data_IF_125090483381
#
_entry.id   IF_125090483381
#
_cell.length_a   1.000
_cell.length_b   1.000
_cell.length_c   1.000
_cell.angle_alpha   90.00
_cell.angle_beta   90.00
_cell.angle_gamma   90.00
#
_symmetry.space_group_name_H-M   'P 1'
#
loop_
_entity.id
_entity.type
_entity.pdbx_description
1 polymer ?
#
# COMPACT_ATOMS: atom_id res chain seq x y z
N UNK A 1 14.65 -12.63 18.44
CA UNK A 1 14.20 -12.56 16.14
C UNK A 1 15.14 -10.94 15.89
N UNK A 2 15.86 -11.27 14.34
CA UNK A 2 16.59 -9.78 13.96
C UNK A 2 15.63 -8.60 13.60
N UNK A 3 15.11 -7.15 14.39
CA UNK A 3 14.62 -6.21 13.45
C UNK A 3 15.63 -6.28 12.37
N UNK A 4 14.90 -5.92 11.01
CA UNK A 4 15.35 -5.44 9.87
C UNK A 4 15.85 -3.99 9.87
N UNK A 5 17.04 -3.23 9.35
CA UNK A 5 17.31 -2.30 9.34
C UNK A 5 16.58 -1.64 7.79
N UNK A 6 16.50 -0.01 7.80
CA UNK A 6 16.02 0.24 7.26
C UNK A 6 16.71 0.02 5.21
N UNK A 7 18.12 -0.17 5.02
CA UNK A 7 18.71 -0.88 4.16
C UNK A 7 18.33 -2.00 3.75
N UNK A 8 17.78 -2.70 4.46
CA UNK A 8 16.65 -3.86 4.35
C UNK A 8 15.95 -3.78 3.38
N UNK A 9 14.94 -2.83 4.23
CA UNK A 9 13.94 -2.73 4.17
C UNK A 9 13.52 -1.92 2.52
N UNK A 10 14.26 -0.60 2.51
CA UNK A 10 14.50 -0.08 1.15
C UNK A 10 15.14 -0.96 -0.64
N UNK A 11 15.93 -2.00 -0.01
CA UNK A 11 16.04 -2.55 -0.82
C UNK A 11 14.84 -3.69 -1.24
N UNK A 12 14.22 -3.96 -0.05
CA UNK A 12 13.67 -5.35 0.01
C UNK A 12 11.86 -4.61 -1.08
N UNK A 13 11.59 -3.44 -0.45
CA UNK A 13 10.59 -2.79 -1.26
C UNK A 13 10.61 -2.23 -2.51
N UNK A 14 11.86 -1.45 -2.89
CA UNK A 14 12.32 -1.42 -4.28
C UNK A 14 12.31 -2.98 -5.35
N UNK A 15 12.51 -3.79 -4.70
CA UNK A 15 12.64 -4.87 -5.53
C UNK A 15 11.00 -5.56 -5.16
N UNK A 16 9.87 -5.40 -4.38
CA UNK A 16 8.26 -5.19 -4.40
C UNK A 16 8.03 -4.62 -5.73
N UNK A 17 8.51 -3.40 -5.50
CA UNK A 17 8.07 -2.18 -6.41
C UNK A 17 8.19 -2.45 -7.74
N UNK A 18 9.18 -2.78 -8.09
CA UNK A 18 10.05 -3.33 -9.60
C UNK A 18 8.94 -4.44 -10.26
N UNK A 19 8.74 -5.61 -9.29
CA UNK A 19 8.54 -6.82 -9.33
C UNK A 19 6.56 -6.86 -9.79
N UNK A 20 6.03 -6.18 -8.77
CA UNK A 20 4.75 -6.02 -8.46
C UNK A 20 3.97 -5.13 -8.67
N UNK A 21 4.19 -4.19 -7.54
CA UNK A 21 3.37 -2.55 -7.33
C UNK A 21 3.41 -1.82 -7.97
N UNK A 22 4.37 -1.71 -9.09
CA UNK A 22 4.63 -0.76 -10.06
C UNK A 22 3.62 -1.04 -11.48
N UNK A 23 3.58 -2.24 -11.87
CA UNK A 23 2.43 -3.05 -13.06
C UNK A 23 0.93 -3.01 -12.22
N UNK A 24 0.45 -2.62 -11.35
CA UNK A 24 -0.17 -3.09 -10.71
C UNK A 24 -0.55 -1.44 -10.09
N UNK A 25 0.20 -0.75 -10.56
CA UNK A 25 -0.47 1.04 -10.23
C UNK A 25 -0.39 1.65 -11.80
N UNK A 26 0.37 1.30 -12.86
CA UNK A 26 0.48 1.49 -14.06
C UNK A 26 -1.22 1.37 -14.70
N UNK A 27 -1.65 -0.46 -14.18
CA UNK A 27 -2.38 -0.78 -14.97
C UNK A 27 -3.94 -0.16 -14.08
N UNK A 28 -4.14 0.41 -12.84
CA UNK A 28 -5.13 0.58 -12.58
C UNK A 28 -5.21 2.46 -12.96
N UNK A 29 -4.06 3.45 -13.35
CA UNK A 29 -4.20 4.46 -13.84
C UNK A 29 -4.18 4.48 -14.98
N UNK A 30 -4.34 3.45 -16.04
CA UNK A 30 -4.67 3.45 -17.54
C UNK A 30 -6.53 3.57 -17.57
N UNK A 31 -6.68 3.30 -19.07
CA UNK A 31 -8.21 3.20 -19.29
C UNK A 31 -8.89 1.67 -19.74
N UNK A 32 -7.86 0.82 -19.58
CA UNK A 32 -8.42 -0.59 -20.05
C UNK A 32 -8.72 -1.17 -18.65
N UNK A 33 -10.08 -1.56 -19.21
CA UNK A 33 -10.83 -2.26 -17.62
C UNK A 33 -10.46 -3.96 -17.41
N UNK A 34 -10.36 -4.54 -18.67
CA UNK A 34 -9.29 -5.86 -18.30
C UNK A 34 -7.97 -5.87 -17.61
N UNK A 35 -7.48 -4.85 -17.77
CA UNK A 35 -6.02 -4.62 -17.43
C UNK A 35 -6.29 -4.49 -15.93
N UNK A 36 -6.88 -3.12 -15.60
CA UNK A 36 -7.79 -2.82 -14.22
C UNK A 36 -8.07 -4.08 -13.34
N UNK A 37 -8.39 -5.00 -13.80
CA UNK A 37 -9.57 -5.92 -13.23
C UNK A 37 -8.66 -7.24 -12.63
N UNK A 38 -7.50 -7.48 -13.99
CA UNK A 38 -6.74 -8.58 -13.46
C UNK A 38 -5.55 -7.99 -12.60
N UNK A 39 -5.30 -6.89 -12.87
CA UNK A 39 -4.38 -6.02 -11.87
C UNK A 39 -4.56 -5.92 -10.56
N UNK A 40 -6.05 -5.96 -10.77
CA UNK A 40 -6.94 -6.42 -8.92
C UNK A 40 -6.87 -7.22 -8.72
N UNK A 41 -6.89 -8.58 -9.44
CA UNK A 41 -7.07 -9.81 -9.21
C UNK A 41 -5.81 -10.47 -8.73
N UNK A 42 -4.96 -10.25 -8.95
CA UNK A 42 -3.36 -10.41 -9.37
C UNK A 42 -2.68 -10.36 -7.38
N UNK A 43 -3.21 -8.46 -7.51
CA UNK A 43 -3.07 -7.59 -6.15
C UNK A 43 -3.21 -8.21 -4.69
N UNK A 44 -4.76 -8.63 -5.50
CA UNK A 44 -5.32 -8.85 -3.88
C UNK A 44 -4.64 -10.33 -3.29
N UNK A 45 -3.66 -11.18 -4.58
CA UNK A 45 -3.08 -12.64 -4.45
C UNK A 45 -2.33 -12.13 -3.62
N UNK A 46 -1.59 -11.19 -4.29
CA UNK A 46 -0.14 -11.00 -3.69
C UNK A 46 -0.16 -10.35 -2.03
N UNK A 47 -1.20 -9.59 -1.83
CA UNK A 47 -1.56 -8.94 -0.57
C UNK A 47 -2.21 -10.04 0.58
N UNK A 48 -2.53 -11.15 -0.27
CA UNK A 48 -3.24 -12.36 0.42
C UNK A 48 -4.91 -11.68 1.10
N UNK A 49 -5.83 -10.65 0.13
CA UNK A 49 -6.90 -10.04 0.81
C UNK A 49 -7.81 -10.94 -0.05
N UNK A 50 -7.46 -10.97 -1.13
CA UNK A 50 -9.03 -11.52 -2.25
C UNK A 50 -9.96 -12.60 -1.22
N UNK A 51 -9.76 -13.28 -0.09
CA UNK A 51 -10.54 -13.77 0.97
C UNK A 51 -11.64 -12.90 1.45
N UNK A 52 -11.08 -11.98 1.38
CA UNK A 52 -12.16 -10.86 1.53
C UNK A 52 -13.62 -10.63 1.10
N UNK A 53 -12.99 -10.80 -0.58
CA UNK A 53 -13.91 -10.21 -1.62
C UNK A 53 -14.91 -11.73 -1.61
N UNK A 54 -15.49 -12.67 -0.98
CA UNK A 54 -16.31 -14.06 -1.66
C UNK A 54 -17.65 -13.23 -2.20
N UNK A 55 -17.67 -13.43 -3.26
CA UNK A 55 -19.14 -13.51 -3.56
C UNK A 55 -19.58 -14.98 -4.22
N UNK A 56 -21.41 -15.22 -4.19
CA UNK A 56 -22.02 -16.52 -4.25
C UNK A 56 -21.65 -16.57 -5.92
N UNK A 57 -22.02 -15.48 -6.55
CA UNK A 57 -21.92 -15.35 -7.81
C UNK A 57 -20.61 -15.75 -8.71
N UNK A 58 -20.10 -16.12 -10.10
CA UNK A 58 -19.00 -16.15 -10.70
C UNK A 58 -17.36 -15.75 -10.50
N UNK A 59 -16.52 -15.40 -10.63
CA UNK A 59 -15.32 -14.53 -10.22
C UNK A 59 -14.60 -13.96 -11.20
N UNK A 60 -15.64 -13.68 -12.78
CA UNK A 60 -15.57 -12.65 -12.95
C UNK A 60 -16.10 -10.98 -12.95
N UNK A 61 -17.65 -11.33 -12.08
CA UNK A 61 -17.68 -10.39 -11.57
C UNK A 61 -17.07 -10.19 -10.10
N UNK A 62 -16.01 -10.87 -9.72
CA UNK A 62 -15.82 -10.52 -8.09
C UNK A 62 -15.08 -9.21 -8.09
N UNK A 63 -14.37 -8.60 -9.03
CA UNK A 63 -13.43 -7.64 -8.44
C UNK A 63 -14.30 -6.48 -9.50
N UNK A 64 -15.28 -6.27 -10.42
CA UNK A 64 -15.86 -5.47 -10.83
C UNK A 64 -16.30 -4.17 -9.91
N UNK A 65 -17.53 -4.50 -9.09
CA UNK A 65 -18.23 -3.72 -8.04
C UNK A 65 -16.88 -2.49 -7.27
N UNK A 66 -15.10 -3.52 -6.80
CA UNK A 66 -14.53 -2.56 -6.20
C UNK A 66 -13.68 -1.83 -7.07
N UNK A 67 -13.56 -2.08 -8.38
CA UNK A 67 -13.25 -1.37 -9.34
C UNK A 67 -14.41 -0.33 -9.99
N UNK A 68 -15.05 -0.15 -9.89
CA UNK A 68 -16.52 1.11 -9.86
C UNK A 68 -16.20 1.93 -8.90
N UNK A 69 -15.87 1.51 -7.81
CA UNK A 69 -16.07 1.90 -6.20
C UNK A 69 -14.40 2.58 -6.67
N UNK A 70 -13.58 2.23 -6.78
CA UNK A 70 -12.28 3.11 -7.00
C UNK A 70 -11.84 3.88 -8.52
N UNK A 71 -12.66 3.86 -9.19
CA UNK A 71 -12.57 4.62 -10.42
C UNK A 71 -13.66 5.39 -10.38
N UNK A 72 -14.37 5.67 -9.11
CA UNK A 72 -14.97 7.06 -8.70
C UNK A 72 -14.61 8.08 -7.67
N UNK A 73 -13.23 7.13 -7.51
CA UNK A 73 -12.32 8.05 -6.80
C UNK A 73 -11.87 9.35 -7.14
N UNK A 74 -12.24 10.57 -6.41
CA UNK A 74 -11.36 11.76 -6.76
C UNK A 74 -10.24 11.47 -5.13
N UNK A 75 -8.82 11.64 -6.28
CA UNK A 75 -7.79 11.74 -5.47
C UNK A 75 -7.28 12.58 -4.61
N UNK A 76 -8.09 13.78 -5.07
CA UNK A 76 -8.18 15.47 -4.25
C UNK A 76 -8.31 15.07 -2.94
N UNK A 77 -9.98 14.36 -2.95
CA UNK A 77 -10.55 13.90 -1.25
C UNK A 77 -9.37 13.20 -0.34
N UNK A 78 -8.03 12.90 -0.39
CA UNK A 78 -6.92 12.57 0.07
C UNK A 78 -5.88 13.59 0.39
N UNK A 79 -6.15 14.60 -0.11
CA UNK A 79 -4.94 15.74 -0.45
C UNK A 79 -5.87 16.87 0.81
N UNK A 80 -4.48 16.62 1.79
CA UNK A 80 -4.83 17.49 2.93
C UNK A 80 -3.90 17.41 3.92
N UNK A 81 -3.28 18.40 5.29
CA UNK A 81 -2.29 18.09 6.01
C UNK A 81 -3.40 17.26 7.28
N UNK A 82 -4.81 16.89 7.35
CA UNK A 82 -5.20 16.56 8.03
C UNK A 82 -5.77 15.21 8.12
N UNK A 83 -5.38 14.21 9.19
CA UNK A 83 -5.29 12.69 8.95
C UNK A 83 -6.50 12.36 9.18
N UNK A 84 -7.52 13.19 10.01
CA UNK A 84 -8.76 13.09 10.34
C UNK A 84 -9.64 12.62 8.61
N UNK A 85 -9.56 13.49 7.94
CA UNK A 85 -10.45 13.75 6.71
C UNK A 85 -9.54 12.46 5.68
N UNK A 86 -8.19 12.21 5.53
CA UNK A 86 -8.16 10.72 4.98
C UNK A 86 -8.39 9.79 5.45
N UNK A 87 -8.81 9.03 6.49
CA UNK A 87 -9.35 8.43 7.58
C UNK A 87 -10.84 8.37 6.88
N UNK A 88 -11.42 9.16 7.18
CA UNK A 88 -13.27 9.32 6.91
C UNK A 88 -13.71 9.05 5.73
N UNK A 89 -12.21 9.25 4.40
CA UNK A 89 -12.76 9.04 3.46
C UNK A 89 -11.79 7.67 3.13
N UNK A 90 -11.23 6.61 3.94
CA UNK A 90 -11.06 5.83 3.91
C UNK A 90 -12.09 4.75 4.62
N UNK A 91 -12.82 5.27 5.32
CA UNK A 91 -13.80 4.53 6.08
C UNK A 91 -15.04 4.63 4.69
N UNK A 92 -15.01 5.73 4.41
CA UNK A 92 -16.70 5.97 3.26
C UNK A 92 -16.47 4.65 2.12
N UNK A 93 -14.99 4.73 1.98
CA UNK A 93 -14.42 3.17 0.68
C UNK A 93 -14.68 1.93 1.05
N UNK A 94 -13.91 1.91 2.60
CA UNK A 94 -14.48 0.57 2.99
C UNK A 94 -15.72 -0.11 3.67
N UNK A 95 -16.96 0.91 4.04
CA UNK A 95 -17.94 0.56 3.91
C UNK A 95 -18.86 0.87 2.44
N UNK A 96 -18.29 1.54 1.71
CA UNK A 96 -18.99 1.02 0.48
C UNK A 96 -19.03 -0.64 -0.39
N UNK A 97 -17.48 -0.58 0.36
CA UNK A 97 -17.21 -2.69 -0.20
C UNK A 97 -17.86 -3.37 0.52
N UNK A 98 -17.58 -3.19 1.68
CA UNK A 98 -18.20 -4.37 2.65
C UNK A 98 -19.41 -4.07 2.63
N UNK A 99 -20.77 -3.06 1.98
CA UNK A 99 -21.89 -3.72 2.10
C UNK A 99 -21.95 -4.59 0.98
N UNK A 100 -21.23 -4.24 -0.43
CA UNK A 100 -21.31 -5.54 -1.48
C UNK A 100 -21.00 -6.97 -1.20
N UNK A 101 -20.10 -6.75 -0.31
CA UNK A 101 -19.51 -8.33 0.22
C UNK A 101 -20.16 -8.63 1.37
N UNK A 102 -21.46 -8.53 1.66
CA UNK A 102 -22.41 -9.05 2.69
C UNK A 102 -21.53 -8.21 4.31
N UNK A 103 -21.13 -6.78 4.17
CA UNK A 103 -20.88 -6.22 5.63
C UNK A 103 -19.48 -6.64 6.40
N UNK A 104 -18.41 -7.57 5.44
CA UNK A 104 -17.29 -7.88 6.14
C UNK A 104 -16.30 -7.09 6.27
N UNK A 105 -15.38 -7.39 7.25
CA UNK A 105 -14.21 -6.14 7.90
C UNK A 105 -13.28 -6.36 6.50
N UNK A 106 -13.20 -5.45 5.72
CA UNK A 106 -12.83 -4.80 4.59
C UNK A 106 -11.38 -4.19 4.88
N UNK A 107 -11.02 -3.38 5.54
CA UNK A 107 -10.04 -2.15 6.24
C UNK A 107 -8.86 -2.51 5.09
N UNK A 108 -8.31 -3.66 5.41
CA UNK A 108 -6.69 -3.73 4.93
C UNK A 108 -7.14 -3.78 3.58
N UNK A 109 -8.14 -4.67 2.98
CA UNK A 109 -8.23 -4.51 1.82
C UNK A 109 -8.40 -2.94 0.92
N UNK A 110 -8.89 -2.33 1.72
CA UNK A 110 -9.75 -1.23 0.94
C UNK A 110 -8.10 -0.07 1.16
N UNK A 111 -7.43 0.12 2.03
CA UNK A 111 -6.17 0.93 2.02
C UNK A 111 -5.22 0.04 1.28
N UNK A 112 -4.81 -1.56 1.15
CA UNK A 112 -4.10 -1.70 0.10
C UNK A 112 -4.32 -1.01 -1.55
N UNK A 113 -5.62 -1.20 -1.94
CA UNK A 113 -6.28 -0.87 -2.70
C UNK A 113 -6.28 0.73 -3.39
N UNK A 114 -6.46 1.22 -2.54
CA UNK A 114 -6.54 2.54 -2.16
C UNK A 114 -5.05 3.46 -2.51
N UNK A 115 -4.08 2.62 -1.46
CA UNK A 115 -2.48 2.87 -2.13
C UNK A 115 -2.22 2.30 -3.46
N UNK A 116 -2.67 1.32 -4.34
CA UNK A 116 -2.38 1.36 -5.35
C UNK A 116 -2.91 2.32 -6.51
N UNK A 117 -4.05 3.37 -6.13
CA UNK A 117 -4.51 3.91 -6.80
C UNK A 117 -4.18 5.58 -6.72
N UNK A 118 -3.73 5.79 -5.42
CA UNK A 118 -3.63 7.45 -4.94
C UNK A 118 -2.38 7.14 -4.08
N UNK A 119 -1.29 5.88 -3.98
CA UNK A 119 -0.13 6.09 -3.01
C UNK A 119 -0.53 6.61 -1.90
N UNK A 120 0.46 8.02 -1.87
CA UNK A 120 0.63 9.00 -0.79
C UNK A 120 -0.67 9.95 -0.52
N UNK A 121 -1.22 10.25 0.53
CA UNK A 121 -1.50 9.47 1.55
C UNK A 121 -1.61 8.80 2.31
N UNK A 122 -2.07 7.50 1.65
CA UNK A 122 -2.70 6.15 2.37
C UNK A 122 -1.66 5.39 2.56
N UNK A 123 -1.70 5.41 4.08
CA UNK A 123 -1.03 4.21 5.13
C UNK A 123 -1.74 2.82 5.01
N UNK A 124 -0.90 1.94 4.75
CA UNK A 124 -1.29 0.48 4.32
C UNK A 124 -2.04 -0.12 5.86
N UNK A 125 -2.81 -0.38 5.96
CA UNK A 125 -3.46 -0.78 7.58
C UNK A 125 -2.73 -2.35 7.17
N UNK A 126 -2.33 -3.16 8.03
CA UNK A 126 -1.35 -4.27 8.04
C UNK A 126 -1.71 -5.04 9.26
N UNK A 127 -2.05 -6.50 9.84
CA UNK A 127 -2.28 -6.76 10.82
C UNK A 127 -0.69 -6.81 11.84
N UNK A 128 0.56 -7.09 11.43
CA UNK A 128 1.62 -7.09 11.71
C UNK A 128 2.20 -5.47 11.73
N UNK A 129 1.80 -4.83 11.16
CA UNK A 129 2.46 -3.32 11.08
C UNK A 129 1.42 -2.69 12.28
N UNK A 130 -0.15 -2.59 12.12
CA UNK A 130 -1.13 -2.22 13.58
C UNK A 130 0.08 -3.21 14.64
N UNK A 131 0.07 -4.53 14.56
CA UNK A 131 0.69 -4.91 16.11
C UNK A 131 1.95 -4.01 16.62
N UNK A 132 3.19 -3.76 15.09
CA UNK A 132 4.09 -3.50 15.89
C UNK A 132 4.28 -2.03 16.38
N UNK A 133 3.10 -1.35 15.92
CA UNK A 133 2.78 0.20 16.39
C UNK A 133 1.92 0.13 17.86
N UNK A 134 1.63 -0.69 18.28
CA UNK A 134 0.84 -1.09 19.36
C UNK A 134 -0.19 -0.07 18.97
N UNK A 135 -1.24 -0.16 18.01
CA UNK A 135 -2.16 -0.07 18.04
C UNK A 135 -3.86 -0.78 18.09
N UNK A 136 -4.99 -0.62 18.57
CA UNK A 136 -6.27 -1.06 18.74
C UNK A 136 -6.75 -1.75 17.81
N UNK A 137 -7.24 -2.67 18.21
CA UNK A 137 -7.75 -3.87 16.72
C UNK A 137 -8.52 -2.95 16.12
N UNK A 138 -8.82 -2.56 14.68
CA UNK A 138 -9.57 -1.96 13.66
C UNK A 138 -9.72 -0.56 14.40
N UNK A 139 -9.05 0.44 15.05
CA UNK A 139 -8.85 1.34 15.17
C UNK A 139 -8.50 2.19 13.70
N UNK A 140 -8.47 2.35 12.93
CA UNK A 140 -8.21 3.26 11.54
C UNK A 140 -7.27 4.32 12.43
N UNK A 141 -7.91 4.88 13.19
CA UNK A 141 -7.20 6.56 13.71
C UNK A 141 -6.33 6.27 14.07
N UNK A 142 -6.20 5.56 15.76
CA UNK A 142 -5.31 5.07 16.45
C UNK A 142 -4.12 4.45 15.56
N UNK A 143 -4.23 3.89 14.54
CA UNK A 143 -3.29 3.09 13.53
C UNK A 143 -2.75 4.45 13.25
N UNK A 144 -3.38 5.38 12.39
CA UNK A 144 -2.26 6.41 11.48
C UNK A 144 -1.85 7.16 12.40
N UNK A 145 -2.25 7.81 13.48
CA UNK A 145 -2.06 8.43 14.50
C UNK A 145 -0.21 7.55 15.04
N UNK A 146 -0.47 6.54 15.49
CA UNK A 146 0.76 5.88 16.07
C UNK A 146 2.21 5.25 14.58
N UNK A 147 1.07 5.59 13.71
CA UNK A 147 2.11 5.31 12.08
C UNK A 147 2.91 6.32 12.28
N UNK A 148 2.24 7.89 12.55
CA UNK A 148 2.76 8.74 11.37
C UNK A 148 4.00 9.10 12.92
N UNK A 149 3.65 9.13 14.46
CA UNK A 149 4.27 9.41 15.11
C UNK A 149 5.62 8.62 14.79
N UNK A 150 5.86 7.65 14.89
CA UNK A 150 6.56 6.76 14.66
C UNK A 150 7.88 7.02 13.15
N UNK A 151 6.65 6.87 12.34
CA UNK A 151 7.33 6.90 10.86
C UNK A 151 8.01 8.75 11.24
N UNK A 152 7.72 9.71 11.77
CA UNK A 152 8.36 11.08 11.88
C UNK A 152 9.59 10.82 12.57
N UNK A 153 9.52 10.13 13.87
CA UNK A 153 11.26 9.60 14.32
C UNK A 153 11.88 9.10 13.62
N UNK A 154 11.68 8.18 12.68
CA UNK A 154 12.85 7.20 11.83
C UNK A 154 13.10 8.01 10.16
N UNK A 155 12.17 9.10 10.15
CA UNK A 155 11.89 9.75 8.49
C UNK A 155 13.44 9.83 7.90
N UNK A 156 13.83 10.98 8.95
CA UNK A 156 15.45 11.00 7.98
C UNK A 156 16.58 9.46 8.28
N UNK A 157 16.10 9.04 8.80
CA UNK A 157 17.07 7.22 8.86
C UNK A 157 16.29 6.62 7.62
N UNK A 158 15.32 6.56 7.33
CA UNK A 158 14.57 6.15 5.86
C UNK A 158 15.57 6.74 4.92
N UNK A 159 14.82 8.26 4.83
CA UNK A 159 15.19 8.88 3.42
C UNK A 159 17.21 8.44 3.26
N UNK A 160 17.53 8.07 4.28
CA UNK A 160 18.99 8.01 4.19
C UNK A 160 19.22 6.34 3.44
N UNK A 161 18.45 5.56 4.07
CA UNK A 161 18.60 4.22 3.50
C UNK A 161 18.22 4.45 2.59
N UNK A 162 17.32 5.21 1.79
CA UNK A 162 16.76 5.22 0.63
C UNK A 162 17.85 6.10 -0.58
N UNK A 163 18.04 6.98 -0.24
CA UNK A 163 19.46 8.14 -0.67
C UNK A 163 20.30 6.63 -1.34
N UNK A 164 20.91 5.60 -0.80
CA UNK A 164 21.83 4.87 -1.32
C UNK A 164 21.24 3.60 -2.36
N UNK A 165 19.99 3.97 -2.41
CA UNK A 165 19.15 2.63 -3.48
C UNK A 165 19.88 2.58 -4.88
N UNK A 166 20.12 3.72 -5.76
CA UNK A 166 20.82 3.84 -6.68
C UNK A 166 22.27 3.34 -7.15
N UNK A 167 22.95 3.22 -5.98
CA UNK A 167 24.00 2.26 -5.93
C UNK A 167 23.98 0.68 -5.87
N UNK A 168 22.72 0.46 -5.50
CA UNK A 168 22.57 -0.99 -5.52
C UNK A 168 21.55 -1.67 -6.51
N UNK A 169 21.46 -0.46 -7.70
CA UNK A 169 20.67 -1.12 -9.38
C UNK A 169 21.11 -2.50 -9.79
N UNK A 170 22.08 -2.43 -9.57
CA UNK A 170 22.93 -4.13 -9.80
C UNK A 170 22.01 -5.51 -9.34
N UNK A 171 21.82 -5.09 -8.25
CA UNK A 171 21.09 -5.97 -6.89
C UNK A 171 19.31 -5.62 -7.10
N UNK A 172 18.89 -5.19 -8.04
CA UNK A 172 17.64 -4.88 -8.51
C UNK A 172 16.92 -6.15 -9.39
N UNK A 173 15.52 -6.64 -8.84
CA UNK A 173 15.23 -7.72 -9.05
C UNK A 173 14.76 -7.61 -11.07
N UNK A 174 14.55 -6.73 -11.76
CA UNK A 174 14.48 -6.11 -13.24
C UNK A 174 15.51 -5.00 -13.40
N UNK A 175 16.63 -5.13 -13.76
CA UNK A 175 18.19 -4.12 -13.79
C UNK A 175 17.51 -3.08 -14.68
N UNK A 176 16.85 -3.67 -15.83
CA UNK A 176 16.33 -2.97 -17.24
C UNK A 176 15.73 -2.45 -16.73
N UNK A 177 14.67 -2.45 -15.79
CA UNK A 177 13.47 -1.13 -15.85
C UNK A 177 14.29 -0.35 -14.31
N UNK A 178 14.48 -0.94 -13.30
CA UNK A 178 15.84 -0.31 -11.78
C UNK A 178 16.64 0.34 -12.56
N UNK A 179 16.89 1.26 -13.66
CA UNK A 179 18.24 1.92 -13.81
C UNK A 179 18.50 3.07 -12.62
N UNK A 180 19.54 3.27 -12.07
CA UNK A 180 20.24 4.43 -11.26
C UNK A 180 19.01 5.90 -11.25
N UNK A 181 18.96 5.89 -12.62
CA UNK A 181 17.81 7.10 -12.70
C UNK A 181 16.45 7.02 -12.06
N UNK A 182 15.84 5.96 -12.71
CA UNK A 182 14.78 5.56 -12.40
C UNK A 182 14.51 5.69 -10.80
N UNK A 183 15.28 4.52 -9.92
CA UNK A 183 15.78 4.58 -8.89
C UNK A 183 15.61 6.42 -7.79
N UNK A 184 16.47 7.21 -8.09
CA UNK A 184 16.77 8.26 -7.94
C UNK A 184 15.13 8.91 -7.73
N UNK A 185 14.55 8.75 -9.11
CA UNK A 185 13.55 9.51 -9.35
C UNK A 185 11.96 8.70 -8.29
N UNK A 186 12.02 7.79 -8.31
CA UNK A 186 10.86 7.27 -7.43
C UNK A 186 10.78 6.98 -5.36
N UNK A 187 12.51 6.57 -5.41
CA UNK A 187 12.69 6.65 -4.08
C UNK A 187 13.13 7.76 -3.14
N UNK A 188 12.72 9.16 -3.92
CA UNK A 188 12.72 10.23 -3.71
C UNK A 188 11.34 10.98 -3.01
N UNK A 189 10.06 10.16 -3.76
CA UNK A 189 9.30 10.31 -3.43
C UNK A 189 8.73 9.90 -1.98
N UNK A 190 7.57 10.68 -1.52
CA UNK A 190 7.45 10.36 -0.35
C UNK A 190 6.84 9.01 0.09
N UNK A 191 6.00 8.45 -0.65
CA UNK A 191 5.10 7.30 -0.68
C UNK A 191 5.82 5.76 -0.70
N UNK A 192 7.86 6.17 -0.91
CA UNK A 192 8.69 5.13 -1.31
C UNK A 192 8.51 4.97 0.54
N UNK A 193 9.59 6.35 0.50
CA UNK A 193 9.59 6.36 2.19
C UNK A 193 8.37 5.56 3.39
N UNK A 194 7.18 6.15 3.39
CA UNK A 194 6.60 5.32 3.38
C UNK A 194 6.23 3.71 4.00
N UNK A 195 6.29 3.56 2.78
CA UNK A 195 6.41 2.19 2.36
C UNK A 195 7.76 0.85 2.59
N UNK A 196 8.76 1.78 2.73
CA UNK A 196 9.75 1.26 3.02
C UNK A 196 9.41 1.36 5.00
N UNK A 197 9.27 2.08 5.44
CA UNK A 197 8.52 2.03 6.67
C UNK A 197 7.22 1.07 7.10
N UNK A 198 6.83 0.55 6.15
CA UNK A 198 5.45 -0.38 6.07
C UNK A 198 6.04 -1.80 6.39
N UNK A 199 7.22 -1.66 5.42
CA UNK A 199 7.68 -3.10 5.75
C UNK A 199 8.59 -3.11 6.82
N UNK A 200 9.63 -2.37 7.53
CA UNK A 200 9.77 -2.56 8.32
C UNK A 200 9.00 -2.81 10.00
N UNK A 201 7.47 -2.19 9.48
CA UNK A 201 6.82 -2.50 10.82
C UNK A 201 5.91 -4.21 10.45
N UNK A 202 6.36 -4.50 9.24
CA UNK A 202 5.84 -6.32 9.15
C UNK A 202 6.71 -7.16 9.70
N UNK A 203 8.20 -6.62 9.69
CA UNK A 203 8.87 -7.47 10.02
C UNK A 203 9.32 -7.17 11.75
N UNK A 204 9.01 -6.35 12.44
CA UNK A 204 9.23 -6.23 13.37
C UNK A 204 7.58 -6.88 14.52
N UNK A 205 6.62 -6.75 13.71
CA UNK A 205 5.66 -7.01 14.08
C UNK A 205 5.46 -9.17 13.99
N UNK A 206 6.02 -9.16 13.58
CA UNK A 206 6.61 -10.86 13.11
C UNK A 206 7.15 -11.03 14.19
N UNK A 207 5.77 -11.87 15.24
CA UNK A 207 6.34 -12.13 16.48
C UNK A 207 6.10 -13.62 16.48
#
# INVERSE_FOLDING_TARGET
MTIQTFEYCSLYYLNQWLKYDRGYCDALSGNDNDQKLSALKKAAGFYRVARNLRTEDKEASRYQPVLDILDSIDPKKFKGDQNKNIVDEIKNVESRISKIYGGRNVLSLTTKFLWLKVKSPIVIYDSQAREAVGAKNNDLDDYYEKWKDQFDNYEKKIESACSKLPDMHLYAVNHEAGTKKYIIEHSSEPWFSERVFDIYLWHKGTK
#
